data_IF_025558821581
#
_entry.id   IF_025558821581
#
_cell.length_a   1.000
_cell.length_b   1.000
_cell.length_c   1.000
_cell.angle_alpha   90.00
_cell.angle_beta   90.00
_cell.angle_gamma   90.00
#
_symmetry.space_group_name_H-M   'P 1'
#
loop_
_entity.id
_entity.type
_entity.pdbx_description
1 polymer ?
#
# COMPACT_ATOMS: atom_id res chain seq x y z
N UNK A 1 -4.85 9.56 -7.35
CA UNK A 1 -3.45 8.82 -7.65
C UNK A 1 -2.31 9.15 -7.62
N UNK A 2 -1.93 10.17 -7.51
CA UNK A 2 -0.61 10.78 -7.49
C UNK A 2 -0.07 10.16 -5.85
N UNK A 3 -0.87 10.78 -4.91
CA UNK A 3 -1.08 9.98 -3.39
C UNK A 3 -0.56 8.38 -3.10
N UNK A 4 -1.12 7.83 -4.08
CA UNK A 4 -1.22 6.07 -4.10
C UNK A 4 0.14 5.50 -4.56
N UNK A 5 0.20 6.22 -5.75
CA UNK A 5 1.58 6.00 -6.54
C UNK A 5 2.93 6.45 -5.40
N UNK A 6 2.93 6.95 -5.09
CA UNK A 6 3.92 8.16 -3.65
C UNK A 6 3.79 6.79 -2.65
N UNK A 7 3.01 6.30 -2.42
CA UNK A 7 2.26 5.56 -1.05
C UNK A 7 2.92 3.95 -1.35
N UNK A 8 2.88 3.30 -2.52
CA UNK A 8 3.38 2.27 -3.11
C UNK A 8 4.65 2.45 -3.61
N UNK A 9 5.43 3.16 -3.77
CA UNK A 9 6.71 3.55 -4.05
C UNK A 9 6.53 2.79 -5.55
N UNK A 10 5.84 3.00 -6.39
CA UNK A 10 5.24 2.94 -7.95
C UNK A 10 5.10 3.87 -8.92
N UNK A 11 5.64 3.85 -9.67
CA UNK A 11 4.97 5.09 -11.01
C UNK A 11 3.20 4.86 -11.12
N UNK A 12 3.18 6.55 -11.52
CA UNK A 12 1.86 6.41 -12.34
C UNK A 12 0.93 6.28 -12.66
N UNK A 13 2.14 5.51 -13.61
CA UNK A 13 1.81 4.38 -15.01
C UNK A 13 1.38 3.10 -14.37
N UNK A 14 1.88 2.63 -13.36
CA UNK A 14 1.93 1.06 -13.12
C UNK A 14 0.77 1.40 -11.75
N UNK A 15 0.75 2.28 -11.28
CA UNK A 15 -0.43 2.49 -10.44
C UNK A 15 -2.02 2.84 -11.11
N UNK A 16 -1.83 3.00 -12.40
CA UNK A 16 -3.02 3.01 -13.64
C UNK A 16 -4.07 1.85 -13.70
N UNK A 17 -2.17 0.40 -13.88
CA UNK A 17 -2.85 -0.48 -14.43
C UNK A 17 -2.83 -1.45 -13.23
N UNK A 18 -2.61 -1.19 -12.18
CA UNK A 18 -2.90 -1.54 -10.87
C UNK A 18 -4.64 -1.12 -10.85
N UNK A 19 -4.81 -0.28 -10.35
CA UNK A 19 -5.92 -0.20 -10.18
C UNK A 19 -7.20 -0.72 -11.11
N UNK A 20 -6.85 -0.62 -12.47
CA UNK A 20 -7.71 -1.08 -13.62
C UNK A 20 -8.00 -2.58 -13.02
N UNK A 21 -6.99 -3.36 -12.85
CA UNK A 21 -6.56 -4.78 -12.47
C UNK A 21 -7.86 -5.22 -11.06
N UNK A 22 -7.55 -4.54 -10.27
CA UNK A 22 -8.08 -4.24 -9.23
C UNK A 22 -9.89 -3.85 -9.05
N UNK A 23 -10.02 -3.26 -10.09
CA UNK A 23 -11.67 -2.55 -9.98
C UNK A 23 -12.07 -3.77 -11.40
N UNK A 24 -11.03 -4.12 -12.45
CA UNK A 24 -12.17 -5.60 -13.03
C UNK A 24 -12.07 -6.73 -12.07
N UNK A 25 -11.36 -7.04 -10.60
CA UNK A 25 -11.73 -7.98 -10.33
C UNK A 25 -12.79 -8.06 -9.33
N UNK A 26 -12.81 -6.61 -9.23
CA UNK A 26 -14.04 -5.91 -8.02
C UNK A 26 -13.44 -6.01 -6.50
N UNK A 27 -12.02 -5.04 -6.29
CA UNK A 27 -11.54 -5.21 -5.10
C UNK A 27 -11.70 -3.95 -4.84
N UNK A 28 -12.00 -2.96 -6.29
CA UNK A 28 -12.22 -1.29 -5.93
C UNK A 28 -13.04 -0.82 -6.71
N UNK A 29 -13.65 0.24 -7.06
CA UNK A 29 -14.66 0.63 -7.67
C UNK A 29 -14.11 1.85 -7.59
N UNK A 30 -14.83 2.89 -9.02
CA UNK A 30 -14.68 3.91 -9.34
C UNK A 30 -15.82 4.96 -9.21
N UNK A 31 -15.95 6.11 -8.24
CA UNK A 31 -17.49 6.56 -8.56
C UNK A 31 -17.71 7.15 -9.83
N UNK A 32 -18.95 7.14 -10.40
CA UNK A 32 -18.61 8.06 -11.89
C UNK A 32 -18.78 8.89 -11.83
N UNK A 33 -19.36 10.08 -10.66
CA UNK A 33 -19.14 11.36 -10.14
C UNK A 33 -18.69 11.81 -9.17
N UNK A 34 -17.90 12.88 -8.79
CA UNK A 34 -16.70 13.50 -7.72
C UNK A 34 -18.05 13.62 -6.63
N UNK A 35 -18.01 13.53 -5.71
CA UNK A 35 -18.98 13.94 -4.51
C UNK A 35 -18.33 15.04 -4.21
N UNK A 36 -17.29 15.41 -4.09
CA UNK A 36 -16.76 16.78 -3.67
C UNK A 36 -15.18 17.16 -4.99
N UNK A 37 -15.40 18.00 -5.86
CA UNK A 37 -14.41 18.39 -6.54
C UNK A 37 -14.24 17.78 -7.97
N UNK A 38 -12.74 17.59 -8.50
CA UNK A 38 -12.73 17.22 -9.94
C UNK A 38 -12.27 15.55 -9.46
N UNK A 39 -11.83 14.90 -8.32
CA UNK A 39 -11.00 13.93 -8.34
C UNK A 39 -12.63 12.55 -7.85
N UNK A 40 -12.19 11.34 -8.62
CA UNK A 40 -13.07 10.30 -8.58
C UNK A 40 -12.10 9.22 -7.97
N UNK A 41 -11.91 9.40 -6.52
CA UNK A 41 -10.80 8.34 -5.58
C UNK A 41 -11.62 6.94 -5.74
N UNK A 42 -10.42 5.63 -6.20
CA UNK A 42 -10.95 4.77 -6.41
C UNK A 42 -11.41 4.28 -4.84
N UNK A 43 -12.08 2.99 -4.38
CA UNK A 43 -12.51 2.60 -3.09
C UNK A 43 -12.71 1.61 -3.19
N UNK A 44 -12.23 1.00 -1.89
CA UNK A 44 -12.18 -0.74 -1.62
C UNK A 44 -14.26 -0.95 -1.61
N UNK A 45 -14.13 -1.57 -2.04
CA UNK A 45 -15.67 -2.80 -2.41
C UNK A 45 -16.07 -3.58 -0.81
N UNK A 46 -16.64 -4.40 -0.50
CA UNK A 46 -17.02 -5.03 0.92
C UNK A 46 -15.47 -6.49 0.56
N UNK A 47 -15.89 -6.88 -0.67
CA UNK A 47 -14.80 -7.96 -0.81
C UNK A 47 -13.43 -7.36 -1.00
N UNK A 48 -13.14 -6.24 -1.79
CA UNK A 48 -11.84 -5.54 -0.70
C UNK A 48 -11.12 -5.41 0.01
N UNK A 49 -12.29 -5.16 1.28
CA UNK A 49 -12.01 -5.15 2.66
C UNK A 49 -11.61 -6.48 2.88
N UNK A 50 -12.37 -7.35 2.33
CA UNK A 50 -11.97 -8.65 3.37
C UNK A 50 -10.38 -8.88 2.42
N UNK A 51 -10.55 -9.15 1.16
CA UNK A 51 -8.79 -9.29 0.60
C UNK A 51 -7.93 -8.64 1.56
N UNK A 52 -8.18 -7.37 1.78
CA UNK A 52 -7.34 -6.66 2.62
C UNK A 52 -6.95 -6.91 3.36
N UNK A 53 -7.71 -7.33 4.84
CA UNK A 53 -7.09 -7.80 5.77
C UNK A 53 -6.59 -9.28 5.60
N UNK A 54 -7.18 -10.11 4.91
CA UNK A 54 -6.21 -11.65 4.53
C UNK A 54 -5.09 -11.12 4.44
N UNK A 55 -4.67 -10.55 3.37
CA UNK A 55 -2.99 -10.06 2.91
C UNK A 55 -2.42 -9.36 3.42
N UNK A 56 -3.34 -8.24 4.54
CA UNK A 56 -2.43 -8.06 5.55
C UNK A 56 -2.37 -8.55 6.94
N UNK A 57 -2.85 -9.75 7.38
CA UNK A 57 -2.71 -11.02 8.24
C UNK A 57 -1.58 -12.13 7.48
N UNK A 58 -1.58 -12.47 6.27
CA UNK A 58 -0.32 -12.77 5.66
C UNK A 58 1.41 -12.06 5.66
N UNK A 59 1.20 -10.80 5.54
CA UNK A 59 2.20 -10.16 5.76
C UNK A 59 2.38 -9.97 6.83
N UNK A 60 1.57 -9.53 8.05
CA UNK A 60 2.06 -9.87 9.36
C UNK A 60 2.36 -11.06 10.02
N UNK A 61 2.25 -12.33 9.20
CA UNK A 61 2.67 -13.64 9.68
C UNK A 61 4.10 -13.60 9.11
N UNK A 62 4.37 -13.07 8.20
CA UNK A 62 6.14 -13.23 7.68
C UNK A 62 6.80 -12.22 8.42
N UNK A 63 6.29 -10.83 8.75
CA UNK A 63 7.13 -10.17 9.50
C UNK A 63 7.71 -10.87 10.78
N UNK A 64 6.90 -11.70 11.55
CA UNK A 64 6.30 -11.79 13.04
C UNK A 64 7.60 -13.19 12.43
N UNK A 65 7.63 -14.10 11.42
CA UNK A 65 8.53 -14.92 11.15
C UNK A 65 10.11 -14.45 10.86
N UNK A 66 9.84 -13.13 10.17
CA UNK A 66 11.42 -12.67 9.52
C UNK A 66 12.26 -12.02 11.27
N UNK A 67 11.20 -11.59 11.89
CA UNK A 67 12.12 -10.73 13.35
C UNK A 67 11.67 -11.35 14.30
N UNK A 68 11.61 -13.16 14.06
CA UNK A 68 11.72 -14.08 15.31
C UNK A 68 13.00 -14.35 16.25
N UNK A 69 13.99 -14.33 15.19
CA UNK A 69 15.36 -14.66 15.42
C UNK A 69 15.93 -13.29 16.02
N UNK A 70 15.58 -12.20 16.20
CA UNK A 70 16.16 -10.88 16.37
C UNK A 70 16.14 -10.17 17.85
N UNK A 71 16.85 -10.24 18.34
CA UNK A 71 16.85 -9.17 19.50
C UNK A 71 15.86 -8.02 19.74
N UNK A 72 15.27 -7.16 20.68
CA UNK A 72 14.58 -6.11 20.58
C UNK A 72 15.38 -5.13 19.87
N UNK A 73 16.89 -5.02 20.61
CA UNK A 73 17.95 -4.34 19.49
C UNK A 73 18.29 -3.74 18.30
N UNK A 74 17.74 -5.49 17.93
CA UNK A 74 18.52 -5.42 16.42
C UNK A 74 17.06 -5.13 15.60
N UNK A 75 16.14 -5.72 16.33
CA UNK A 75 14.77 -5.09 15.03
C UNK A 75 14.67 -3.24 15.18
N UNK A 76 15.00 -3.17 16.76
CA UNK A 76 14.89 -1.32 16.29
C UNK A 76 15.82 -1.05 15.61
N UNK A 77 17.21 -1.35 15.18
CA UNK A 77 18.33 -0.93 14.42
C UNK A 77 17.83 -1.12 12.70
N UNK A 78 17.23 -2.40 12.75
CA UNK A 78 16.68 -3.08 11.49
C UNK A 78 15.37 -1.64 11.03
N UNK A 79 14.84 -1.08 11.93
CA UNK A 79 13.49 -0.85 11.99
C UNK A 79 14.28 1.23 11.28
N UNK A 80 15.26 1.42 12.29
CA UNK A 80 15.67 2.49 11.79
C UNK A 80 16.64 2.97 10.40
N UNK A 81 17.38 1.27 10.12
CA UNK A 81 17.63 1.60 8.75
C UNK A 81 16.72 1.17 7.59
N UNK A 82 15.79 0.76 7.70
CA UNK A 82 14.28 0.71 6.96
C UNK A 82 13.83 1.97 6.51
N UNK A 83 13.21 2.72 7.69
CA UNK A 83 13.16 4.14 7.53
C UNK A 83 13.85 4.92 6.88
N UNK A 84 14.78 4.83 6.75
CA UNK A 84 16.24 5.88 6.07
C UNK A 84 16.12 5.34 4.78
N UNK A 85 16.20 4.13 4.60
CA UNK A 85 16.01 3.76 2.97
C UNK A 85 14.58 4.62 2.22
N UNK A 86 13.28 3.75 3.38
CA UNK A 86 12.54 4.81 2.49
C UNK A 86 12.25 5.69 2.58
N UNK A 87 12.73 7.29 3.62
CA UNK A 87 12.62 7.97 2.96
C UNK A 87 13.74 8.98 2.34
N UNK A 88 14.99 7.92 1.89
CA UNK A 88 15.55 8.32 0.63
C UNK A 88 14.81 7.66 -0.92
N UNK A 89 14.06 6.86 -0.90
CA UNK A 89 12.91 6.52 -1.98
C UNK A 89 11.44 7.13 -1.71
N UNK A 90 11.48 8.54 -1.23
CA UNK A 90 10.37 9.35 -1.48
C UNK A 90 10.55 10.67 -1.84
N UNK A 91 12.46 10.67 -2.38
CA UNK A 91 12.40 12.17 -3.32
C UNK A 91 12.01 13.29 -2.20
N UNK A 92 12.68 14.62 -2.09
CA UNK A 92 12.96 15.72 -2.28
C UNK A 92 11.40 16.30 -1.94
N UNK A 93 10.60 17.04 -1.24
CA UNK A 93 9.65 17.28 -1.57
C UNK A 93 8.93 18.96 -2.69
#
# INVERSE_FOLDING_TARGET
MSALARGAFVTRQSMNVLLQALERDGYVTRPAEAAVGKVLPAQLTPRGRESLEEASAAVRAVEVRMLAGMTENEQESAFRALRSVIHSLRGPA
#
